data_IF_423333687916
#
_entry.id   IF_423333687916
#
_cell.length_a   1.000
_cell.length_b   1.000
_cell.length_c   1.000
_cell.angle_alpha   90.00
_cell.angle_beta   90.00
_cell.angle_gamma   90.00
#
_symmetry.space_group_name_H-M   'P 1'
#
loop_
_entity.id
_entity.type
_entity.pdbx_description
1 polymer ?
#
# COMPACT_ATOMS: atom_id res chain seq x y z
N UNK A 1 28.30 11.81 36.73
CA UNK A 1 27.91 10.38 35.55
C UNK A 1 26.58 10.43 34.51
N UNK A 2 25.51 10.94 35.04
CA UNK A 2 24.22 10.65 34.22
C UNK A 2 24.39 11.61 33.50
N UNK A 3 24.67 12.93 33.45
CA UNK A 3 24.49 13.85 32.44
C UNK A 3 25.82 13.58 31.07
N UNK A 4 26.92 13.01 31.47
CA UNK A 4 27.51 12.26 30.24
C UNK A 4 27.05 11.22 29.48
N UNK A 5 26.42 10.25 30.12
CA UNK A 5 25.89 8.98 29.58
C UNK A 5 24.59 9.90 28.78
N UNK A 6 23.67 10.82 29.05
CA UNK A 6 22.89 10.95 27.98
C UNK A 6 23.09 11.97 26.86
N UNK A 7 24.70 12.55 27.14
CA UNK A 7 25.05 13.28 26.27
C UNK A 7 25.93 12.27 24.91
N UNK A 8 26.20 11.64 25.69
CA UNK A 8 27.22 10.13 24.50
C UNK A 8 25.77 9.80 23.92
N UNK A 9 24.97 9.57 24.57
CA UNK A 9 23.37 8.58 23.66
C UNK A 9 23.19 9.52 22.86
N UNK A 10 22.63 10.86 23.23
CA UNK A 10 22.37 11.68 22.29
C UNK A 10 23.18 11.76 20.81
N UNK A 11 24.67 12.20 21.05
CA UNK A 11 25.12 11.97 20.00
C UNK A 11 25.63 10.41 19.48
N UNK A 12 25.94 9.32 19.69
CA UNK A 12 25.20 8.20 19.07
C UNK A 12 23.87 8.25 18.48
N UNK A 13 22.83 8.71 18.80
CA UNK A 13 21.49 8.88 18.10
C UNK A 13 22.16 10.11 16.77
N UNK A 14 22.38 11.20 16.87
CA UNK A 14 22.66 12.08 15.95
C UNK A 14 24.09 10.99 14.50
N UNK A 15 24.97 10.49 15.10
CA UNK A 15 25.83 9.73 14.44
C UNK A 15 25.33 8.66 13.62
N UNK A 16 24.27 7.92 14.04
CA UNK A 16 23.55 6.77 13.08
C UNK A 16 22.48 8.23 12.51
N UNK A 17 21.75 9.07 12.59
CA UNK A 17 20.78 8.80 12.04
C UNK A 17 22.11 10.11 10.87
N UNK A 18 22.65 10.79 10.74
CA UNK A 18 23.66 11.08 9.68
C UNK A 18 24.48 9.83 9.02
N UNK A 19 24.81 8.45 9.10
CA UNK A 19 24.66 7.39 8.62
C UNK A 19 23.57 6.79 7.50
N UNK A 20 22.32 6.83 8.29
CA UNK A 20 21.19 6.08 7.57
C UNK A 20 20.99 7.67 6.95
N UNK A 21 20.93 8.54 7.12
CA UNK A 21 20.73 9.67 5.51
C UNK A 21 21.83 9.50 4.56
N UNK A 22 22.93 9.13 4.84
CA UNK A 22 24.26 9.05 3.69
C UNK A 22 23.72 7.76 3.20
N UNK A 23 23.36 6.77 3.60
CA UNK A 23 23.73 5.29 3.03
C UNK A 23 22.06 5.41 1.98
N UNK A 24 20.96 6.35 2.66
CA UNK A 24 19.33 6.60 2.25
C UNK A 24 19.91 7.17 0.87
N UNK A 25 20.31 7.88 0.74
CA UNK A 25 21.05 9.06 -0.66
C UNK A 25 21.70 8.42 -1.36
N UNK A 26 22.55 7.63 -0.99
CA UNK A 26 23.39 7.09 -1.80
C UNK A 26 22.30 5.76 -2.62
N UNK A 27 21.92 5.49 -1.82
CA UNK A 27 20.67 4.06 -2.23
C UNK A 27 20.00 4.51 -3.30
N UNK A 28 19.29 5.71 -3.32
CA UNK A 28 18.32 6.45 -3.90
C UNK A 28 19.24 6.85 -5.73
N UNK A 29 20.08 7.21 -5.27
CA UNK A 29 21.48 7.58 -6.21
C UNK A 29 21.64 7.16 -7.29
N UNK A 30 21.57 5.72 -6.98
CA UNK A 30 22.00 4.11 -7.58
C UNK A 30 20.57 3.77 -7.62
N UNK A 31 19.55 3.79 -7.45
CA UNK A 31 18.26 3.57 -8.13
C UNK A 31 17.99 3.86 -8.93
N UNK A 32 18.06 5.38 -8.86
CA UNK A 32 17.51 6.32 -10.17
C UNK A 32 18.41 6.27 -11.22
N UNK A 33 19.91 6.10 -10.92
CA UNK A 33 20.89 5.86 -12.34
C UNK A 33 20.48 4.73 -12.89
N UNK A 34 20.55 3.31 -12.33
CA UNK A 34 20.14 2.05 -12.71
C UNK A 34 18.96 2.02 -13.30
N UNK A 35 17.61 2.72 -12.70
CA UNK A 35 16.74 2.55 -13.90
C UNK A 35 16.50 3.64 -14.83
N UNK A 36 17.13 4.76 -14.88
CA UNK A 36 17.25 5.50 -15.99
C UNK A 36 17.94 4.85 -16.98
N UNK A 37 19.33 4.38 -16.62
CA UNK A 37 20.13 3.52 -17.14
C UNK A 37 19.60 2.61 -18.05
N UNK A 38 18.87 1.85 -17.30
CA UNK A 38 17.92 0.30 -18.23
C UNK A 38 17.31 0.83 -19.63
N UNK A 39 16.18 2.03 -18.83
CA UNK A 39 15.11 3.05 -19.82
C UNK A 39 15.87 3.25 -21.43
N UNK A 40 17.21 3.61 -20.94
CA UNK A 40 17.81 4.48 -21.84
C UNK A 40 18.62 3.18 -22.80
N UNK A 41 18.92 2.24 -22.28
CA UNK A 41 19.38 0.71 -23.04
C UNK A 41 18.12 0.34 -23.75
N UNK A 42 16.79 0.24 -23.12
CA UNK A 42 15.88 0.23 -23.38
C UNK A 42 15.59 0.86 -24.94
N UNK A 43 14.85 1.99 -24.98
CA UNK A 43 14.98 3.17 -25.98
C UNK A 43 15.85 2.63 -27.33
N UNK A 44 17.25 2.81 -26.76
CA UNK A 44 18.49 2.42 -28.41
C UNK A 44 17.96 1.48 -28.83
N UNK A 45 17.74 0.23 -28.42
CA UNK A 45 17.41 -1.00 -28.86
C UNK A 45 16.08 -0.71 -29.61
N UNK A 46 15.42 -0.39 -28.97
CA UNK A 46 14.22 -0.23 -29.84
C UNK A 46 13.65 0.59 -30.93
N UNK A 47 14.37 1.79 -31.19
CA UNK A 47 15.12 3.05 -31.57
C UNK A 47 15.92 2.16 -33.26
N UNK A 48 16.57 1.07 -32.76
CA UNK A 48 17.50 0.43 -34.19
C UNK A 48 16.60 -0.77 -34.37
N UNK A 49 15.51 -1.14 -33.76
CA UNK A 49 14.73 -1.95 -34.01
C UNK A 49 13.43 -1.51 -35.10
N UNK A 50 13.12 -0.17 -35.32
CA UNK A 50 12.31 0.59 -35.90
C UNK A 50 12.64 1.16 -37.22
N UNK A 51 14.17 1.59 -37.15
CA UNK A 51 14.82 2.16 -38.41
C UNK A 51 15.41 0.95 -39.30
N UNK A 52 15.75 -0.13 -38.63
CA UNK A 52 15.36 -1.85 -39.51
C UNK A 52 14.31 -1.76 -40.08
N UNK A 53 13.71 -1.57 -41.48
CA UNK A 53 12.43 -2.21 -41.73
C UNK A 53 12.93 -3.54 -41.60
N UNK A 54 12.28 -4.66 -40.64
CA UNK A 54 12.01 -6.07 -40.87
C UNK A 54 12.01 -6.82 -39.60
N UNK A 55 11.07 -7.16 -39.24
CA UNK A 55 10.58 -8.49 -38.58
C UNK A 55 11.49 -8.92 -37.00
N UNK A 56 10.96 -9.44 -36.05
CA UNK A 56 11.02 -9.61 -34.29
C UNK A 56 12.17 -10.81 -34.48
N UNK A 57 12.44 -11.59 -35.72
CA UNK A 57 13.85 -11.98 -35.78
C UNK A 57 15.07 -11.41 -35.89
N UNK A 58 15.52 -10.40 -36.13
CA UNK A 58 16.36 -9.58 -36.12
C UNK A 58 16.69 -8.95 -34.96
N UNK A 59 15.40 -8.62 -34.24
CA UNK A 59 15.74 -7.73 -32.89
C UNK A 59 16.20 -9.38 -31.65
N UNK A 60 16.03 -10.60 -32.02
CA UNK A 60 17.15 -11.25 -31.24
C UNK A 60 18.03 -11.09 -31.55
N UNK A 61 18.55 -11.60 -33.08
CA UNK A 61 20.12 -11.52 -33.01
C UNK A 61 20.78 -10.41 -32.63
N UNK A 62 19.96 -9.21 -32.62
CA UNK A 62 20.61 -8.00 -32.36
C UNK A 62 20.84 -8.01 -30.60
N UNK A 63 19.82 -8.51 -29.75
CA UNK A 63 19.84 -8.54 -28.67
C UNK A 63 21.29 -9.57 -27.97
N UNK A 64 21.14 -10.74 -28.50
CA UNK A 64 22.61 -11.25 -28.79
C UNK A 64 23.54 -11.30 -28.98
N UNK A 65 24.22 -10.73 -30.41
CA UNK A 65 24.96 -9.83 -30.62
C UNK A 65 25.34 -8.81 -29.35
N UNK A 66 24.52 -8.04 -28.97
CA UNK A 66 24.61 -7.16 -27.84
C UNK A 66 25.21 -7.63 -26.79
N UNK A 67 24.39 -8.50 -26.17
CA UNK A 67 24.90 -9.17 -25.34
C UNK A 67 26.12 -10.17 -24.74
N UNK A 68 26.27 -10.65 -25.92
CA UNK A 68 27.88 -10.54 -25.78
C UNK A 68 28.89 -10.11 -25.33
N UNK A 69 28.65 -9.06 -26.58
CA UNK A 69 29.86 -7.49 -26.69
C UNK A 69 30.05 -7.46 -25.53
N UNK A 70 28.69 -6.45 -24.43
CA UNK A 70 28.66 -6.17 -22.84
C UNK A 70 28.89 -6.85 -22.14
N UNK A 71 28.90 -8.35 -22.16
CA UNK A 71 29.45 -9.40 -21.11
C UNK A 71 30.64 -9.34 -21.25
N UNK A 72 31.61 -9.07 -22.11
CA UNK A 72 33.12 -9.20 -22.53
C UNK A 72 33.67 -7.67 -21.91
N UNK A 73 32.84 -6.96 -22.13
CA UNK A 73 33.45 -5.42 -21.88
C UNK A 73 33.00 -5.33 -20.07
N UNK A 74 32.18 -5.07 -19.71
CA UNK A 74 31.33 -5.51 -18.23
C UNK A 74 31.44 -6.54 -17.50
N UNK A 75 31.55 -7.40 -18.14
CA UNK A 75 31.43 -8.52 -16.79
C UNK A 75 29.60 -9.26 -17.14
N UNK A 76 29.47 -9.68 -15.42
CA UNK A 76 28.43 -10.11 -15.39
C UNK A 76 26.82 -8.75 -15.06
N UNK A 77 26.23 -8.98 -15.85
CA UNK A 77 24.33 -8.30 -15.74
C UNK A 77 24.22 -7.90 -16.59
N UNK A 78 24.77 -7.90 -17.80
CA UNK A 78 24.27 -6.90 -18.75
C UNK A 78 23.91 -7.98 -20.03
N UNK A 79 23.14 -9.66 -19.85
CA UNK A 79 23.32 -10.69 -20.63
C UNK A 79 21.93 -10.27 -21.56
N UNK A 80 22.29 -11.64 -22.35
CA UNK A 80 20.50 -11.23 -22.93
C UNK A 80 18.98 -10.72 -22.48
N UNK A 81 18.72 -12.00 -21.16
CA UNK A 81 17.46 -11.48 -20.28
C UNK A 81 18.09 -9.91 -19.90
N UNK A 82 18.69 -9.47 -19.66
CA UNK A 82 18.58 -7.92 -18.84
C UNK A 82 18.09 -6.92 -19.84
N UNK A 83 18.37 -7.19 -21.35
CA UNK A 83 18.43 -6.22 -22.61
C UNK A 83 16.75 -6.38 -22.73
N UNK A 84 16.28 -7.91 -22.73
CA UNK A 84 14.95 -8.09 -22.74
C UNK A 84 14.03 -7.33 -21.94
N UNK A 85 14.42 -7.37 -20.86
CA UNK A 85 13.74 -6.59 -19.75
C UNK A 85 14.19 -4.96 -20.01
N UNK A 86 14.96 -4.31 -20.62
CA UNK A 86 15.54 -2.71 -20.49
C UNK A 86 14.60 -2.68 -21.90
N UNK A 87 14.11 -3.62 -22.48
CA UNK A 87 13.38 -3.64 -23.91
C UNK A 87 11.63 -3.60 -23.48
N UNK A 88 11.60 -4.19 -22.94
CA UNK A 88 10.15 -4.06 -22.34
C UNK A 88 10.26 -3.07 -21.81
N UNK A 89 10.85 -2.68 -20.70
CA UNK A 89 10.68 -1.59 -19.84
C UNK A 89 10.62 -0.27 -20.60
N UNK A 90 11.24 0.02 -21.72
CA UNK A 90 11.07 1.24 -22.63
C UNK A 90 9.68 0.82 -23.22
N UNK A 91 9.11 0.07 -23.90
CA UNK A 91 8.18 -0.19 -24.23
C UNK A 91 6.73 0.12 -23.42
N UNK A 92 7.08 -0.72 -22.26
CA UNK A 92 5.88 -0.34 -21.04
C UNK A 92 5.64 1.43 -20.88
N UNK A 93 7.05 1.74 -20.77
CA UNK A 93 7.01 3.17 -20.14
C UNK A 93 7.77 4.16 -21.35
N UNK A 94 6.86 4.38 -22.11
CA UNK A 94 7.77 4.77 -23.42
C UNK A 94 7.96 6.53 -23.00
N UNK A 95 7.03 7.43 -22.23
CA UNK A 95 7.34 8.81 -22.12
C UNK A 95 7.96 8.39 -20.77
N UNK A 96 8.38 7.53 -19.74
CA UNK A 96 8.76 7.29 -18.40
C UNK A 96 7.54 7.06 -17.66
N UNK A 97 8.00 7.03 -16.17
CA UNK A 97 6.61 7.46 -15.15
C UNK A 97 5.68 7.79 -15.58
N UNK A 98 4.29 7.76 -15.20
CA UNK A 98 3.17 8.98 -15.36
C UNK A 98 2.82 9.63 -13.94
N UNK A 99 3.97 9.33 -12.68
CA UNK A 99 3.64 9.79 -11.36
C UNK A 99 4.60 10.92 -11.33
N UNK A 100 3.78 12.19 -11.30
CA UNK A 100 4.10 13.64 -10.85
C UNK A 100 5.25 13.31 -9.91
N UNK A 101 6.37 14.40 -10.32
CA UNK A 101 8.02 14.18 -9.05
C UNK A 101 7.87 14.61 -7.89
N UNK A 102 6.69 15.40 -7.74
CA UNK A 102 6.55 15.81 -6.09
C UNK A 102 5.76 14.84 -5.29
N UNK A 103 5.58 13.72 -6.17
CA UNK A 103 4.76 12.74 -4.97
C UNK A 103 6.07 11.70 -4.46
N UNK A 104 7.17 11.78 -4.72
CA UNK A 104 8.19 11.59 -3.86
C UNK A 104 8.58 12.30 -2.37
N UNK A 105 7.71 13.40 -1.87
CA UNK A 105 7.47 13.51 -0.34
C UNK A 105 9.44 14.29 -0.36
N UNK A 106 9.82 14.99 -0.85
CA UNK A 106 10.98 15.94 -0.30
C UNK A 106 11.10 17.02 -2.11
N UNK A 107 10.60 18.06 -1.90
CA UNK A 107 11.56 19.35 -2.11
C UNK A 107 12.72 18.56 -2.06
N UNK A 108 13.74 18.91 -3.05
CA UNK A 108 15.28 19.28 -2.60
C UNK A 108 15.06 20.14 -2.43
N UNK A 109 14.90 20.69 -0.99
CA UNK A 109 15.50 21.56 -0.12
C UNK A 109 16.94 21.07 0.36
N UNK A 110 17.94 21.34 -0.42
CA UNK A 110 19.28 21.44 -0.25
C UNK A 110 19.50 22.65 0.84
N UNK A 111 19.23 22.13 2.62
CA UNK A 111 19.21 22.56 3.74
C UNK A 111 20.67 22.66 3.72
N UNK A 112 21.42 24.04 3.70
CA UNK A 112 22.49 24.26 3.18
C UNK A 112 23.43 23.81 4.83
N UNK A 113 24.00 22.48 4.91
CA UNK A 113 24.62 22.02 5.98
C UNK A 113 26.01 21.95 5.48
N UNK A 114 26.59 22.75 5.92
CA UNK A 114 28.33 23.26 5.90
C UNK A 114 28.74 23.84 4.92
N UNK A 115 28.80 25.10 5.36
CA UNK A 115 29.99 26.05 4.49
C UNK A 115 31.42 26.06 4.92
N UNK A 116 31.96 24.74 4.33
CA UNK A 116 33.52 24.96 4.15
C UNK A 116 33.81 24.06 3.41
N UNK A 117 35.02 24.69 2.28
CA UNK A 117 36.18 24.21 1.38
C UNK A 117 36.00 23.24 0.27
N UNK A 118 36.07 23.65 -0.66
CA UNK A 118 35.64 22.69 -1.94
C UNK A 118 34.92 21.35 -2.38
N UNK A 119 33.80 21.87 -3.28
CA UNK A 119 33.77 20.47 -4.43
C UNK A 119 32.55 21.24 -4.70
N UNK A 120 31.65 22.44 -5.53
CA UNK A 120 30.66 21.82 -6.03
C UNK A 120 30.28 21.21 -7.07
N UNK A 121 30.90 19.79 -7.37
CA UNK A 121 30.82 19.20 -8.02
C UNK A 121 30.03 17.73 -7.93
N UNK A 122 28.89 17.68 -8.25
CA UNK A 122 28.22 16.57 -9.50
C UNK A 122 26.57 16.42 -8.68
N UNK A 123 25.74 16.75 -7.40
CA UNK A 123 24.48 16.55 -7.78
C UNK A 123 23.41 16.89 -8.37
N UNK A 124 24.04 18.39 -8.62
CA UNK A 124 22.96 19.05 -9.66
C UNK A 124 23.17 19.09 -11.20
N UNK A 125 24.51 18.94 -11.42
CA UNK A 125 24.88 18.39 -12.88
C UNK A 125 24.45 17.66 -13.71
N UNK A 126 23.71 16.50 -12.88
CA UNK A 126 22.82 15.16 -13.73
C UNK A 126 21.35 15.84 -13.87
N UNK A 127 21.07 16.39 -13.08
CA UNK A 127 19.63 17.02 -12.88
C UNK A 127 19.59 18.19 -13.83
N UNK A 128 19.88 19.29 -13.67
CA UNK A 128 20.03 20.37 -14.86
C UNK A 128 20.32 20.20 -16.19
N UNK A 129 21.06 19.11 -16.75
CA UNK A 129 21.57 18.86 -18.11
C UNK A 129 20.24 18.15 -19.03
N UNK A 130 19.18 18.00 -18.07
CA UNK A 130 18.03 17.03 -18.40
C UNK A 130 16.87 18.08 -19.48
N UNK A 131 17.61 18.59 -20.54
CA UNK A 131 16.42 19.22 -21.46
C UNK A 131 15.39 18.08 -22.37
N UNK A 132 14.53 18.47 -21.84
CA UNK A 132 13.63 17.80 -22.92
C UNK A 132 13.14 16.46 -23.72
N UNK A 133 12.53 15.62 -22.77
CA UNK A 133 12.94 14.33 -23.58
C UNK A 133 13.20 12.78 -22.65
N UNK A 134 13.62 13.07 -21.68
CA UNK A 134 13.51 11.45 -20.88
C UNK A 134 13.10 11.61 -19.88
N UNK A 135 11.97 9.91 -19.82
CA UNK A 135 11.52 9.84 -19.24
C UNK A 135 11.48 9.96 -17.58
N UNK A 136 10.61 10.65 -16.52
CA UNK A 136 10.82 10.58 -15.08
C UNK A 136 10.75 9.34 -14.38
N UNK A 137 11.19 8.77 -13.14
CA UNK A 137 10.71 7.75 -12.58
C UNK A 137 10.93 7.95 -10.82
N UNK A 138 10.16 7.86 -10.11
CA UNK A 138 10.37 7.83 -8.82
C UNK A 138 12.13 7.73 -8.08
N UNK A 139 12.72 8.43 -7.52
CA UNK A 139 14.11 7.87 -7.31
C UNK A 139 13.52 6.96 -5.71
N UNK A 140 12.32 6.98 -5.11
CA UNK A 140 12.40 5.82 -4.09
C UNK A 140 12.19 4.25 -4.98
N UNK A 141 12.10 4.21 -6.20
CA UNK A 141 11.95 2.61 -6.98
C UNK A 141 13.09 2.62 -7.18
N UNK A 142 13.29 1.26 -6.64
CA UNK A 142 14.60 0.56 -7.84
C UNK A 142 14.04 -0.38 -9.12
N UNK A 143 15.36 -0.95 -9.52
CA UNK A 143 15.00 -1.75 -11.03
C UNK A 143 13.99 -2.78 -10.41
N UNK A 144 14.41 -3.58 -9.25
CA UNK A 144 13.59 -4.59 -8.95
C UNK A 144 12.38 -4.32 -8.85
N UNK A 145 11.30 -3.19 -8.39
CA UNK A 145 10.48 -2.72 -8.38
C UNK A 145 9.49 -2.88 -9.57
N UNK A 146 10.55 -1.85 -10.43
CA UNK A 146 9.91 -2.05 -12.47
C UNK A 146 9.72 -3.58 -12.55
N UNK A 147 10.78 -4.33 -12.16
CA UNK A 147 10.72 -5.92 -12.51
C UNK A 147 9.36 -6.57 -12.35
N UNK A 148 8.96 -6.25 -10.90
CA UNK A 148 7.50 -6.68 -10.73
C UNK A 148 6.22 -6.01 -10.86
N UNK A 149 6.67 -4.57 -11.23
CA UNK A 149 5.66 -3.96 -12.33
C UNK A 149 5.14 -4.13 -13.63
N UNK A 150 6.51 -4.45 -14.50
CA UNK A 150 5.97 -5.18 -15.95
C UNK A 150 5.65 -6.54 -15.61
N UNK A 151 5.61 -7.26 -14.78
CA UNK A 151 4.56 -8.41 -14.88
C UNK A 151 2.83 -8.16 -14.68
N UNK A 152 2.70 -7.39 -14.08
CA UNK A 152 1.64 -6.71 -14.25
C UNK A 152 0.97 -6.85 -15.40
N UNK A 153 -0.08 -7.14 -16.09
CA UNK A 153 -0.57 -6.95 -17.11
C UNK A 153 -1.56 -5.74 -17.68
N UNK A 154 -2.49 -4.91 -16.58
CA UNK A 154 -3.43 -4.41 -16.21
C UNK A 154 -2.47 -2.89 -16.34
N UNK A 155 -2.57 -2.04 -17.69
CA UNK A 155 -1.87 -0.60 -17.38
C UNK A 155 -2.46 0.25 -16.06
N UNK A 156 -3.93 -0.11 -15.95
CA UNK A 156 -4.52 0.38 -14.90
C UNK A 156 -3.95 0.26 -13.52
N UNK A 157 -3.50 -1.29 -12.98
CA UNK A 157 -3.19 -1.71 -12.08
C UNK A 157 -1.79 -1.27 -12.08
N UNK A 158 -1.16 -1.55 -12.56
CA UNK A 158 0.41 -1.09 -13.02
C UNK A 158 0.60 0.55 -12.59
N UNK A 159 -0.23 1.33 -13.17
CA UNK A 159 -0.05 2.66 -12.51
C UNK A 159 -0.31 2.81 -10.89
N UNK A 160 -1.30 2.14 -11.18
CA UNK A 160 -1.87 2.41 -9.49
C UNK A 160 -0.56 1.74 -8.43
N UNK A 161 -0.43 0.75 -8.48
CA UNK A 161 0.82 0.03 -7.75
C UNK A 161 2.24 0.86 -7.99
N UNK A 162 2.22 0.89 -8.93
CA UNK A 162 3.54 2.25 -8.83
C UNK A 162 3.27 3.59 -8.06
N UNK A 163 2.26 4.19 -8.36
CA UNK A 163 1.78 4.98 -7.18
C UNK A 163 2.02 5.03 -6.05
N UNK A 164 1.25 3.87 -5.54
CA UNK A 164 1.17 3.49 -4.01
C UNK A 164 2.47 2.98 -3.43
N UNK A 165 3.55 1.50 -4.17
CA UNK A 165 4.97 1.56 -3.91
C UNK A 165 5.74 3.17 -3.82
N UNK A 166 5.51 3.76 -4.75
CA UNK A 166 6.40 5.30 -4.37
C UNK A 166 5.67 6.00 -2.75
N UNK A 167 4.59 6.19 -2.99
CA UNK A 167 4.09 7.08 -1.89
C UNK A 167 4.22 6.31 -0.28
N UNK A 168 4.32 4.68 -0.37
CA UNK A 168 4.24 4.01 1.12
C UNK A 168 5.63 3.68 0.80
N UNK A 169 6.36 3.85 0.16
CA UNK A 169 8.10 3.52 0.55
C UNK A 169 7.86 1.51 0.15
N UNK A 170 6.85 1.18 -0.26
CA UNK A 170 6.96 -0.54 -0.38
C UNK A 170 8.17 -0.94 -0.65
N UNK A 171 8.50 -2.25 0.02
CA UNK A 171 9.40 -2.71 -0.53
C UNK A 171 9.41 -3.76 -1.62
N UNK A 172 10.38 -4.28 -2.20
CA UNK A 172 10.03 -5.13 -3.13
C UNK A 172 8.83 -6.24 -2.85
N UNK A 173 9.24 -6.80 -1.73
CA UNK A 173 8.11 -8.09 -1.13
C UNK A 173 6.85 -7.68 -1.02
N UNK A 174 6.71 -6.27 -0.38
CA UNK A 174 5.21 -5.57 -0.34
C UNK A 174 4.49 -5.38 -1.57
N UNK A 175 5.37 -4.56 -2.20
CA UNK A 175 4.82 -4.26 -3.75
C UNK A 175 4.19 -6.05 -4.22
N UNK A 176 5.41 -6.92 -4.52
CA UNK A 176 4.90 -8.33 -4.60
C UNK A 176 3.81 -8.88 -4.18
N UNK A 177 3.66 -8.96 -3.01
CA UNK A 177 2.64 -9.09 -1.90
C UNK A 177 0.87 -8.23 -2.27
N UNK A 178 1.45 -7.10 -2.58
CA UNK A 178 0.08 -6.17 -2.60
C UNK A 178 -0.38 -6.63 -4.28
N UNK A 179 0.36 -6.36 -5.22
CA UNK A 179 0.26 -7.39 -6.40
C UNK A 179 -0.29 -8.48 -6.07
N UNK A 180 -0.46 -9.74 -5.33
CA UNK A 180 -0.39 -10.86 -5.44
C UNK A 180 -1.75 -10.68 -4.97
N UNK A 181 -2.09 -9.74 -3.63
CA UNK A 181 -3.53 -9.85 -3.21
C UNK A 181 -4.44 -8.98 -4.06
N UNK A 182 -4.23 -8.59 -5.30
CA UNK A 182 -5.10 -8.07 -6.22
C UNK A 182 -5.81 -6.82 -5.37
N UNK A 183 -4.59 -5.78 -5.01
CA UNK A 183 -5.37 -4.71 -3.83
C UNK A 183 -6.25 -3.80 -4.66
N UNK A 184 -5.69 -3.85 -6.29
CA UNK A 184 -6.18 -2.82 -7.37
C UNK A 184 -7.39 -3.06 -7.07
N UNK A 185 -7.74 -4.25 -7.91
CA UNK A 185 -9.07 -5.28 -7.85
C UNK A 185 -10.08 -5.09 -7.24
N UNK A 186 -9.65 -5.26 -5.74
CA UNK A 186 -10.47 -4.96 -4.33
C UNK A 186 -10.71 -3.72 -4.08
N UNK A 187 -10.03 -2.48 -4.46
CA UNK A 187 -10.58 -1.35 -4.04
C UNK A 187 -11.35 -0.86 -5.19
N UNK A 188 -11.15 -1.59 -6.69
CA UNK A 188 -11.70 -1.24 -7.54
C UNK A 188 -13.56 -1.61 -7.83
N UNK A 189 -13.34 -2.53 -6.92
CA UNK A 189 -14.99 -3.36 -6.60
C UNK A 189 -15.97 -2.30 -6.25
N UNK A 190 -15.68 -1.46 -5.28
CA UNK A 190 -16.23 -0.73 -4.32
C UNK A 190 -16.49 0.74 -4.99
N UNK A 191 -16.53 0.71 -6.27
CA UNK A 191 -15.88 2.34 -6.77
C UNK A 191 -16.77 2.29 -8.15
N UNK A 192 -17.31 3.86 -8.43
CA UNK A 192 -17.50 4.06 -9.55
C UNK A 192 -16.06 4.10 -10.80
N UNK A 193 -16.72 4.02 -12.01
CA UNK A 193 -15.47 4.19 -13.23
C UNK A 193 -15.28 5.22 -13.18
N UNK A 194 -15.23 6.32 -12.92
CA UNK A 194 -14.55 7.58 -12.71
C UNK A 194 -13.42 7.35 -11.51
N UNK A 195 -13.75 7.28 -10.17
CA UNK A 195 -12.83 6.54 -8.95
C UNK A 195 -12.13 5.45 -9.44
N UNK A 196 -12.40 4.68 -9.90
CA UNK A 196 -11.37 3.94 -10.61
C UNK A 196 -10.24 4.67 -11.14
N UNK A 197 -10.92 5.21 -12.17
CA UNK A 197 -9.51 6.01 -13.14
C UNK A 197 -9.17 6.95 -12.48
N UNK A 198 -9.72 7.74 -10.94
CA UNK A 198 -8.72 8.27 -10.30
C UNK A 198 -7.60 7.78 -9.87
N UNK A 199 -8.19 6.48 -9.09
CA UNK A 199 -7.00 5.58 -7.91
C UNK A 199 -6.03 5.19 -9.60
N UNK A 200 -6.26 5.12 -10.80
CA UNK A 200 -5.03 4.91 -11.68
C UNK A 200 -3.74 6.07 -11.66
N UNK A 201 -4.50 7.48 -11.55
CA UNK A 201 -3.92 8.77 -11.89
C UNK A 201 -3.56 9.08 -10.44
N UNK A 202 -4.26 9.01 -9.50
CA UNK A 202 -3.45 9.56 -8.39
C UNK A 202 -3.68 8.86 -7.30
N UNK A 203 -3.56 7.71 -7.48
CA UNK A 203 -3.73 6.60 -5.69
C UNK A 203 -4.42 6.62 -4.81
N UNK A 204 -4.84 6.09 -3.98
CA UNK A 204 -5.23 6.08 -2.77
C UNK A 204 -5.37 7.58 -1.99
N UNK A 205 -6.28 8.28 -2.16
CA UNK A 205 -6.83 9.27 -0.79
C UNK A 205 -7.46 9.28 -0.20
N UNK A 206 -6.87 8.89 0.95
CA UNK A 206 -7.99 8.85 2.19
C UNK A 206 -8.67 10.50 2.53
N UNK A 207 -10.22 10.39 2.02
CA UNK A 207 -10.65 11.20 2.37
C UNK A 207 -12.09 11.10 3.81
N UNK A 208 -12.38 10.10 3.28
CA UNK A 208 -13.43 9.49 4.06
C UNK A 208 -13.32 8.39 4.81
N UNK A 209 -13.81 7.71 6.42
CA UNK A 209 -13.31 6.65 6.81
C UNK A 209 -13.74 5.41 6.14
N UNK A 210 -14.66 5.12 5.53
CA UNK A 210 -14.85 4.17 4.64
C UNK A 210 -13.46 3.81 3.25
N UNK A 211 -12.67 5.11 3.10
CA UNK A 211 -11.55 4.74 2.16
C UNK A 211 -10.35 4.52 3.07
N UNK A 212 -10.36 3.95 4.22
CA UNK A 212 -9.20 3.39 5.29
C UNK A 212 -9.77 2.04 5.30
N UNK A 213 -10.79 1.28 4.80
CA UNK A 213 -11.17 0.11 5.23
C UNK A 213 -11.27 -1.03 4.03
N UNK A 214 -10.37 -1.69 4.06
CA UNK A 214 -10.32 -3.13 2.83
C UNK A 214 -11.32 -3.67 3.19
N UNK A 215 -11.87 -4.29 2.04
CA UNK A 215 -12.96 -5.34 2.29
C UNK A 215 -12.50 -6.50 0.94
N UNK A 216 -12.14 -7.66 1.32
CA UNK A 216 -11.76 -8.29 2.61
C UNK A 216 -10.21 -8.02 2.72
N UNK A 217 -9.90 -7.91 4.27
CA UNK A 217 -8.60 -7.77 4.62
C UNK A 217 -7.41 -9.08 4.21
N UNK A 218 -6.09 -9.22 4.03
CA UNK A 218 -5.58 -9.91 3.49
C UNK A 218 -4.42 -10.46 4.61
N UNK A 219 -4.52 -11.70 5.27
CA UNK A 219 -3.70 -11.58 6.75
C UNK A 219 -2.98 -12.71 6.48
N UNK A 220 -2.13 -12.98 5.24
CA UNK A 220 -1.31 -14.26 4.93
C UNK A 220 0.13 -13.85 5.38
N UNK A 221 0.34 -13.18 5.75
CA UNK A 221 1.85 -12.71 6.57
C UNK A 221 1.72 -12.98 7.93
N UNK A 222 0.57 -13.11 8.27
CA UNK A 222 0.51 -14.09 9.67
C UNK A 222 1.38 -14.85 9.77
N UNK A 223 1.62 -15.67 8.55
CA UNK A 223 1.99 -17.41 8.57
C UNK A 223 0.91 -18.51 9.58
N UNK A 224 -0.33 -17.63 9.50
CA UNK A 224 -1.17 -18.68 10.53
C UNK A 224 -1.26 -20.14 9.79
N UNK A 225 -0.77 -21.37 10.21
CA UNK A 225 -0.95 -22.43 9.39
C UNK A 225 -2.34 -23.34 9.60
N UNK A 226 -3.52 -23.75 8.83
CA UNK A 226 -4.47 -24.67 8.99
C UNK A 226 -4.47 -25.22 10.34
N UNK A 227 -4.60 -24.32 11.63
CA UNK A 227 -5.32 -25.24 12.81
C UNK A 227 -6.36 -24.85 13.21
N UNK A 228 -7.05 -26.40 13.42
CA UNK A 228 -8.65 -25.80 13.54
C UNK A 228 -9.11 -24.88 14.68
N UNK A 229 -8.50 -25.00 15.65
CA UNK A 229 -8.59 -24.44 17.30
C UNK A 229 -7.66 -23.25 17.35
N UNK A 230 -7.26 -22.14 16.54
CA UNK A 230 -7.66 -20.78 16.92
C UNK A 230 -8.43 -20.57 17.89
N UNK A 231 -7.67 -19.12 19.33
CA UNK A 231 -8.27 -18.62 19.36
C UNK A 231 -8.53 -16.97 19.54
N UNK A 232 -9.46 -15.89 19.55
CA UNK A 232 -9.05 -14.75 19.26
C UNK A 232 -7.55 -14.03 19.80
N UNK A 233 -7.60 -14.33 21.13
CA UNK A 233 -5.98 -13.89 21.51
C UNK A 233 -4.57 -14.50 20.82
N UNK A 234 -4.55 -15.79 20.15
CA UNK A 234 -3.80 -16.14 19.15
C UNK A 234 -3.74 -15.49 17.68
N UNK A 235 -4.44 -14.67 17.48
CA UNK A 235 -4.95 -13.93 16.06
C UNK A 235 -4.24 -12.56 16.13
N UNK A 236 -4.57 -12.22 17.75
CA UNK A 236 -4.31 -11.04 18.12
C UNK A 236 -2.85 -10.82 18.52
N UNK A 237 -2.17 -11.68 19.02
CA UNK A 237 -0.73 -12.24 19.01
C UNK A 237 0.21 -12.29 17.94
N UNK A 238 -0.58 -12.98 16.48
CA UNK A 238 0.07 -13.27 15.81
C UNK A 238 0.02 -11.50 14.75
N UNK A 239 -0.74 -11.08 14.96
CA UNK A 239 -0.98 -9.42 14.25
C UNK A 239 -0.27 -8.63 15.19
N UNK A 240 0.31 -8.63 15.91
CA UNK A 240 1.61 -8.08 17.49
C UNK A 240 2.80 -7.97 16.83
N UNK A 241 2.95 -9.84 16.61
CA UNK A 241 4.15 -10.31 16.14
C UNK A 241 4.30 -9.36 14.91
N UNK A 242 3.73 -9.17 13.85
CA UNK A 242 3.82 -8.71 12.93
C UNK A 242 2.89 -7.43 12.53
N UNK A 243 2.83 -6.59 13.26
CA UNK A 243 1.93 -5.32 13.77
C UNK A 243 2.30 -4.49 12.55
N UNK A 244 3.75 -4.37 12.23
CA UNK A 244 4.41 -3.24 10.81
C UNK A 244 3.66 -4.06 9.20
N UNK A 245 3.33 -5.27 9.88
CA UNK A 245 2.53 -5.94 8.10
C UNK A 245 0.92 -5.63 8.11
N UNK A 246 0.86 -5.76 9.43
CA UNK A 246 -0.37 -5.12 9.41
C UNK A 246 -0.76 -4.20 9.41
N UNK A 247 -0.19 -3.35 9.84
CA UNK A 247 -0.08 -1.53 9.72
C UNK A 247 -0.13 -1.03 7.70
N UNK A 248 0.85 -2.13 7.30
CA UNK A 248 0.79 -1.55 5.98
C UNK A 248 -0.40 -2.40 5.06
N UNK A 249 -0.95 -3.21 5.68
CA UNK A 249 -2.09 -3.81 5.40
C UNK A 249 -3.49 -2.78 5.05
N UNK A 250 -3.54 -1.80 6.73
CA UNK A 250 -4.54 -1.76 7.01
C UNK A 250 -4.48 0.21 6.12
N UNK A 251 -2.96 0.38 5.71
CA UNK A 251 -2.94 1.35 4.60
C UNK A 251 -2.41 2.89 5.04
N UNK A 252 -2.73 3.73 4.90
CA UNK A 252 -2.35 5.35 4.82
C UNK A 252 -2.75 5.94 6.30
N UNK A 253 -1.90 6.66 6.99
CA UNK A 253 -1.85 7.16 8.17
C UNK A 253 -1.96 6.54 9.86
N UNK A 254 -2.01 5.57 9.65
CA UNK A 254 -2.07 4.73 10.75
C UNK A 254 -0.73 4.69 12.01
N UNK A 255 -1.04 5.13 13.11
CA UNK A 255 -0.45 5.26 14.62
C UNK A 255 -1.04 3.83 15.43
N UNK A 256 0.02 3.34 15.85
CA UNK A 256 -0.65 2.19 17.03
C UNK A 256 -0.46 3.28 18.45
N UNK A 257 -1.50 2.77 19.31
CA UNK A 257 -1.46 3.72 20.35
C UNK A 257 -1.77 2.59 21.68
N UNK A 258 -2.38 1.91 21.33
CA UNK A 258 -2.42 0.66 22.47
C UNK A 258 -3.08 -1.11 22.10
N UNK A 259 -2.92 -1.58 22.74
CA UNK A 259 -2.94 -3.03 22.61
C UNK A 259 -4.06 -3.25 23.74
N UNK A 260 -5.13 -4.30 23.65
CA UNK A 260 -5.65 -4.85 25.10
C UNK A 260 -5.82 -3.53 26.04
N UNK A 261 -6.72 -2.56 25.12
CA UNK A 261 -6.66 -1.47 26.03
C UNK A 261 -8.14 -1.26 26.84
N UNK A 262 -7.82 -1.16 28.48
CA UNK A 262 -8.55 -1.46 29.07
C UNK A 262 -9.62 0.00 29.31
N UNK A 263 -11.10 -0.21 28.96
CA UNK A 263 -12.12 0.77 29.34
C UNK A 263 -12.71 0.60 30.40
N UNK A 264 -12.47 1.72 31.53
CA UNK A 264 -13.42 0.84 32.86
C UNK A 264 -14.77 1.76 32.77
N UNK A 265 -16.21 1.17 33.02
CA UNK A 265 -17.47 1.99 32.67
C UNK A 265 -17.52 1.58 34.22
N UNK A 266 -17.90 2.33 34.84
CA UNK A 266 -18.16 2.32 37.00
C UNK A 266 -17.16 0.70 37.34
N UNK A 267 -17.91 -0.31 37.84
CA UNK A 267 -17.43 -1.40 38.17
C UNK A 267 -16.83 -2.33 37.03
N UNK A 268 -17.18 -2.66 35.55
CA UNK A 268 -17.46 -3.25 34.74
C UNK A 268 -16.07 -2.85 33.68
N UNK A 269 -15.28 -3.73 33.65
CA UNK A 269 -13.41 -4.10 32.73
C UNK A 269 -14.00 -4.59 31.19
N UNK A 270 -13.93 -3.67 30.05
CA UNK A 270 -13.88 -4.11 28.82
C UNK A 270 -12.13 -3.64 28.45
N UNK A 271 -12.65 -4.74 27.41
CA UNK A 271 -10.66 -4.36 26.44
C UNK A 271 -11.15 -3.95 24.88
N UNK A 272 -10.49 -3.12 24.25
CA UNK A 272 -10.65 -2.74 22.91
C UNK A 272 -9.06 -3.12 22.53
N UNK A 273 -9.12 -5.06 21.64
CA UNK A 273 -8.12 -5.68 21.12
C UNK A 273 -7.02 -4.68 20.59
N UNK A 274 -7.32 -3.59 19.70
CA UNK A 274 -6.71 -2.34 18.96
C UNK A 274 -6.68 -1.52 19.11
N UNK A 275 -5.88 -0.24 19.27
CA UNK A 275 -6.33 1.19 19.54
C UNK A 275 -5.15 1.87 18.26
N UNK A 276 -5.66 2.45 17.25
CA UNK A 276 -4.78 3.11 16.58
C UNK A 276 -5.42 4.74 16.34
N UNK A 277 -4.82 5.40 15.72
CA UNK A 277 -4.71 6.83 15.33
C UNK A 277 -5.00 6.96 13.73
N UNK A 278 -5.66 7.53 13.26
CA UNK A 278 -5.09 7.89 11.94
C UNK A 278 -4.82 9.16 11.72
N UNK A 279 -4.07 9.56 11.41
CA UNK A 279 -2.94 11.45 11.40
C UNK A 279 -4.00 12.25 10.00
N UNK A 280 -4.06 11.32 9.28
CA UNK A 280 -4.85 12.19 7.78
C UNK A 280 -6.26 12.27 8.07
N UNK A 281 -6.97 11.49 8.94
CA UNK A 281 -8.41 11.52 9.06
C UNK A 281 -8.49 12.29 10.43
N UNK A 282 -7.25 12.61 11.48
CA UNK A 282 -7.17 13.01 12.57
C UNK A 282 -8.23 12.63 13.84
N UNK A 283 -8.58 10.99 13.50
CA UNK A 283 -9.51 10.72 14.22
C UNK A 283 -8.62 8.99 14.94
N UNK A 284 -9.35 8.74 16.48
CA UNK A 284 -9.11 6.95 16.65
C UNK A 284 -9.63 6.01 15.66
N UNK A 285 -9.28 5.24 15.37
CA UNK A 285 -9.62 3.86 15.14
C UNK A 285 -9.42 2.66 15.73
N UNK A 286 -10.46 1.96 16.41
CA UNK A 286 -10.69 0.62 17.14
C UNK A 286 -11.22 -0.16 16.70
N UNK A 287 -10.35 -1.47 16.59
CA UNK A 287 -10.54 -2.56 16.35
C UNK A 287 -10.49 -3.71 17.51
N UNK A 288 -11.43 -4.42 16.93
CA UNK A 288 -12.34 -5.54 17.74
C UNK A 288 -11.71 -6.96 16.71
N UNK A 289 -11.52 -7.87 16.81
CA UNK A 289 -11.29 -9.53 16.39
C UNK A 289 -11.98 -10.45 16.52
N UNK A 290 -12.83 -11.25 15.65
CA UNK A 290 -13.77 -11.86 15.88
C UNK A 290 -13.33 -13.22 15.20
N UNK A 291 -13.66 -14.16 15.40
CA UNK A 291 -12.81 -15.48 14.81
C UNK A 291 -14.39 -16.36 13.82
N UNK A 292 -15.77 -16.01 14.59
CA UNK A 292 -16.81 -16.26 14.71
C UNK A 292 -17.41 -15.51 13.26
N UNK A 293 -18.87 -15.75 13.42
CA UNK A 293 -19.95 -14.92 12.85
C UNK A 293 -20.34 -13.46 13.41
N UNK A 294 -20.18 -12.53 12.97
CA UNK A 294 -20.32 -11.23 13.75
C UNK A 294 -21.97 -11.08 14.35
N UNK A 295 -22.07 -11.34 15.60
CA UNK A 295 -23.43 -10.83 16.22
C UNK A 295 -23.55 -9.51 16.71
N UNK A 296 -24.74 -9.60 17.18
CA UNK A 296 -25.22 -7.87 17.51
C UNK A 296 -25.04 -7.80 18.67
N UNK A 297 -24.26 -8.12 19.27
CA UNK A 297 -23.47 -8.10 20.70
C UNK A 297 -22.32 -7.32 20.57
N UNK A 298 -21.26 -7.76 19.61
CA UNK A 298 -20.09 -7.26 18.96
C UNK A 298 -20.33 -5.80 18.74
N UNK A 299 -21.59 -5.65 17.62
CA UNK A 299 -21.25 -4.56 17.06
C UNK A 299 -22.20 -3.49 18.39
N UNK A 300 -22.83 -3.47 19.40
CA UNK A 300 -23.08 -3.02 20.40
C UNK A 300 -21.63 -2.70 20.70
N UNK A 301 -21.13 -3.48 21.50
CA UNK A 301 -19.87 -3.53 22.33
C UNK A 301 -18.59 -2.46 21.40
N UNK A 302 -18.36 -2.67 20.04
CA UNK A 302 -17.68 -1.49 19.33
C UNK A 302 -18.57 -0.21 19.72
N UNK A 303 -19.83 0.08 19.32
CA UNK A 303 -20.76 1.02 19.73
C UNK A 303 -20.15 2.38 21.02
N UNK A 304 -20.28 1.49 21.94
CA UNK A 304 -19.53 1.48 23.04
C UNK A 304 -18.41 1.88 23.17
N UNK A 305 -17.57 1.26 22.68
CA UNK A 305 -15.90 1.93 22.49
C UNK A 305 -15.97 3.30 21.93
N UNK A 306 -16.13 3.65 20.63
CA UNK A 306 -16.69 4.40 19.82
C UNK A 306 -16.75 5.82 20.84
N UNK A 307 -18.24 5.68 21.47
CA UNK A 307 -18.83 6.82 22.17
C UNK A 307 -18.20 7.01 23.48
N UNK A 308 -17.54 6.11 23.82
CA UNK A 308 -16.44 6.68 25.32
C UNK A 308 -15.54 7.03 24.77
N UNK A 309 -14.46 6.77 23.57
CA UNK A 309 -13.28 7.58 22.94
C UNK A 309 -14.25 9.01 22.49
N UNK A 310 -15.35 8.91 22.09
CA UNK A 310 -15.43 10.70 21.30
C UNK A 310 -15.81 11.04 22.69
N UNK A 311 -16.17 11.01 23.85
CA UNK A 311 -17.18 11.64 25.11
C UNK A 311 -15.13 12.04 26.14
N UNK A 312 -14.63 10.76 25.90
CA UNK A 312 -13.55 10.86 27.15
C UNK A 312 -11.94 11.04 26.50
N UNK A 313 -11.92 10.71 25.53
CA UNK A 313 -10.62 10.41 25.02
C UNK A 313 -9.85 11.53 23.30
N UNK A 314 -11.07 11.96 22.91
CA UNK A 314 -11.19 12.64 21.85
C UNK A 314 -10.62 14.20 22.00
N UNK A 315 -9.90 14.43 21.01
CA UNK A 315 -9.91 16.22 21.91
C UNK A 315 -10.62 16.93 21.08
N UNK A 316 -11.04 18.26 20.79
CA UNK A 316 -11.61 18.82 20.15
C UNK A 316 -11.95 19.21 18.52
N UNK A 317 -10.00 19.10 18.41
CA UNK A 317 -9.82 19.15 17.26
C UNK A 317 -10.09 18.13 16.14
N UNK A 318 -10.05 16.84 16.83
CA UNK A 318 -10.27 15.43 16.46
C UNK A 318 -11.51 15.33 15.70
N UNK A 319 -11.45 14.39 14.45
CA UNK A 319 -12.27 13.87 14.39
C UNK A 319 -13.51 12.72 15.07
N UNK A 320 -14.70 12.36 14.29
CA UNK A 320 -14.91 11.46 15.38
C UNK A 320 -14.64 9.72 15.10
N UNK A 321 -14.55 9.25 16.38
CA UNK A 321 -13.75 7.94 16.29
C UNK A 321 -14.13 6.96 15.56
N UNK A 322 -13.72 6.06 14.52
CA UNK A 322 -14.07 4.88 13.67
C UNK A 322 -13.73 3.92 14.46
N UNK A 323 -14.68 2.64 14.12
CA UNK A 323 -14.91 1.33 14.81
C UNK A 323 -14.56 0.31 14.04
N UNK A 324 -13.53 -0.88 13.67
CA UNK A 324 -14.20 -1.44 13.19
C UNK A 324 -13.61 -3.12 13.37
N UNK A 325 -14.80 -4.18 12.93
CA UNK A 325 -14.93 -4.99 14.13
C UNK A 325 -14.47 -5.68 12.67
N UNK A 326 -13.25 -6.72 13.02
CA UNK A 326 -12.99 -7.82 11.92
C UNK A 326 -13.10 -9.07 12.30
N UNK A 327 -13.96 -9.42 11.56
CA UNK A 327 -14.26 -11.05 11.64
C UNK A 327 -14.16 -11.60 10.18
N UNK A 328 -14.73 -13.45 10.37
CA UNK A 328 -14.07 -14.19 9.47
C UNK A 328 -15.36 -14.77 8.61
N UNK A 329 -16.65 -14.25 8.83
CA UNK A 329 -18.10 -14.20 8.83
C UNK A 329 -18.56 -13.26 8.81
N UNK A 330 -19.05 -12.23 7.96
CA UNK A 330 -20.04 -10.79 8.40
C UNK A 330 -21.41 -10.78 7.60
N UNK A 331 -22.11 -10.63 8.36
CA UNK A 331 -23.74 -10.46 8.08
C UNK A 331 -24.02 -9.18 7.37
N UNK A 332 -24.04 -8.58 6.05
CA UNK A 332 -24.51 -7.07 5.79
C UNK A 332 -26.32 -7.16 6.66
N UNK A 333 -27.19 -8.16 6.38
CA UNK A 333 -28.00 -7.23 6.78
C UNK A 333 -28.81 -7.47 8.66
N UNK A 334 -27.57 -8.00 9.59
CA UNK A 334 -27.25 -7.60 10.73
C UNK A 334 -27.05 -6.42 10.97
N UNK A 335 -25.54 -5.98 10.00
CA UNK A 335 -24.59 -4.84 10.60
C UNK A 335 -25.91 -3.54 10.06
N UNK A 336 -26.92 -3.55 9.11
CA UNK A 336 -27.60 -1.94 8.83
C UNK A 336 -28.97 -2.73 9.84
N UNK A 337 -28.98 -3.53 10.03
CA UNK A 337 -30.14 -3.38 11.02
C UNK A 337 -29.90 -3.47 12.64
N UNK A 338 -28.58 -3.91 13.06
CA UNK A 338 -28.49 -3.15 14.54
C UNK A 338 -27.78 -2.31 14.51
N UNK A 339 -27.02 -1.14 13.56
CA UNK A 339 -26.30 0.19 13.45
C UNK A 339 -27.33 1.04 13.12
N UNK A 340 -27.04 2.78 13.92
CA UNK A 340 -28.20 3.61 13.13
C UNK A 340 -28.21 3.32 11.52
N UNK A 341 -29.43 4.19 11.34
CA UNK A 341 -29.42 4.00 9.60
C UNK A 341 -28.43 5.27 8.94
N UNK A 342 -28.14 6.31 10.26
CA UNK A 342 -27.22 7.19 9.68
C UNK A 342 -25.59 7.27 9.89
N UNK A 343 -25.18 5.77 10.09
CA UNK A 343 -23.82 5.65 10.87
C UNK A 343 -23.05 5.37 9.86
N UNK A 344 -21.79 6.33 10.04
CA UNK A 344 -21.05 6.42 9.09
C UNK A 344 -19.66 6.07 10.72
N UNK A 345 -19.72 5.31 11.36
CA UNK A 345 -18.03 5.59 12.13
C UNK A 345 -18.13 4.08 12.35
N UNK A 346 -18.85 3.25 12.59
CA UNK A 346 -18.69 1.42 12.81
C UNK A 346 -18.62 0.41 11.83
N UNK A 347 -17.87 0.18 11.24
CA UNK A 347 -17.71 -0.63 10.15
C UNK A 347 -17.23 -2.26 10.78
N UNK A 348 -17.91 -2.92 9.59
CA UNK A 348 -17.86 -4.52 9.74
C UNK A 348 -16.84 -4.78 8.30
N UNK A 349 -15.95 -5.60 8.83
CA UNK A 349 -14.87 -5.94 7.29
C UNK A 349 -14.60 -7.65 7.53
N UNK A 350 -14.70 -8.08 6.45
CA UNK A 350 -13.71 -9.46 6.32
C UNK A 350 -12.69 -9.47 6.43
N UNK A 351 -11.65 -10.53 7.28
CA UNK A 351 -10.33 -11.02 6.94
C UNK A 351 -10.61 -12.41 6.54
N UNK A 352 -8.99 -12.78 5.78
CA UNK A 352 -8.67 -13.93 5.20
C UNK A 352 -7.42 -14.03 5.61
N UNK A 353 -7.65 -15.37 6.24
CA UNK A 353 -5.97 -15.61 6.68
C UNK A 353 -4.77 -16.21 5.49
N UNK A 354 -5.70 -16.17 4.18
CA UNK A 354 -4.79 -16.58 2.83
C UNK A 354 -5.18 -15.47 1.83
N UNK A 355 -4.45 -15.58 0.96
CA UNK A 355 -4.49 -15.36 -0.50
C UNK A 355 -5.63 -16.27 -1.31
N UNK A 356 -6.71 -15.31 -1.88
CA UNK A 356 -7.63 -16.20 -2.67
C UNK A 356 -6.91 -15.98 -4.11
N UNK A 357 -7.80 -16.91 -4.52
CA UNK A 357 -6.84 -17.30 -6.00
C UNK A 357 -8.19 -15.90 -6.81
N UNK A 358 -7.74 -15.50 -8.24
CA UNK A 358 -8.15 -14.75 -8.72
C UNK A 358 -9.48 -14.98 -9.50
N UNK A 359 -9.93 -16.39 -9.51
CA UNK A 359 -11.23 -16.89 -9.48
C UNK A 359 -12.02 -17.13 -8.52
N UNK A 360 -11.48 -17.61 -7.22
CA UNK A 360 -12.38 -17.93 -6.18
C UNK A 360 -12.73 -16.11 -5.40
N UNK A 361 -11.61 -15.26 -6.10
CA UNK A 361 -12.10 -13.80 -5.16
C UNK A 361 -13.34 -13.49 -6.65
N UNK A 362 -13.30 -13.53 -7.48
CA UNK A 362 -14.23 -13.46 -9.02
C UNK A 362 -15.24 -14.15 -8.67
N UNK A 363 -15.41 -15.34 -8.21
CA UNK A 363 -16.89 -16.27 -7.75
C UNK A 363 -17.40 -16.23 -6.28
N UNK A 364 -16.77 -15.41 -5.44
CA UNK A 364 -17.02 -14.68 -3.56
C UNK A 364 -17.72 -13.36 -4.41
N UNK A 365 -16.89 -12.54 -5.60
CA UNK A 365 -17.50 -11.33 -5.53
C UNK A 365 -18.82 -11.30 -6.47
N UNK A 366 -19.32 -12.27 -7.15
CA UNK A 366 -20.49 -12.95 -8.19
C UNK A 366 -21.22 -12.91 -7.13
N UNK A 367 -21.25 -13.81 -6.14
CA UNK A 367 -21.82 -14.25 -4.72
C UNK A 367 -22.51 -13.20 -3.79
N UNK A 368 -21.33 -12.31 -3.54
CA UNK A 368 -21.89 -11.18 -2.87
C UNK A 368 -23.19 -9.90 -3.68
N UNK A 369 -22.43 -9.90 -5.22
CA UNK A 369 -23.40 -9.51 -5.87
C UNK A 369 -24.41 -10.08 -6.41
N UNK A 370 -24.72 -10.88 -6.26
CA UNK A 370 -26.46 -12.15 -5.98
C UNK A 370 -26.73 -11.66 -4.74
N UNK A 371 -26.55 -11.43 -3.85
CA UNK A 371 -26.67 -11.76 -2.21
C UNK A 371 -27.32 -10.38 -1.95
N UNK A 372 -26.78 -9.38 -2.67
CA UNK A 372 -26.89 -7.99 -2.30
C UNK A 372 -28.44 -7.57 -3.00
N UNK A 373 -27.97 -8.60 -4.56
CA UNK A 373 -29.07 -7.76 -5.34
C UNK A 373 -30.55 -8.36 -5.29
N UNK A 374 -30.50 -9.85 -4.21
CA UNK A 374 -31.91 -10.67 -3.55
C UNK A 374 -32.16 -9.84 -2.16
N UNK A 375 -31.16 -9.09 -1.12
CA UNK A 375 -31.79 -8.96 -0.29
C UNK A 375 -32.29 -7.20 -1.09
N UNK A 376 -32.00 -6.64 -1.71
CA UNK A 376 -33.02 -5.41 -2.44
C UNK A 376 -33.98 -5.72 -2.94
N UNK A 377 -33.86 -7.13 -3.46
CA UNK A 377 -35.02 -7.21 -4.52
C UNK A 377 -36.56 -7.60 -3.15
N UNK A 378 -36.05 -8.45 -2.01
CA UNK A 378 -36.46 -8.73 -0.66
C UNK A 378 -37.36 -7.30 -0.05
N UNK A 379 -36.18 -6.37 0.32
CA UNK A 379 -36.47 -5.11 0.98
C UNK A 379 -37.73 -4.94 -0.23
N UNK A 380 -37.58 -4.30 -1.53
CA UNK A 380 -38.62 -3.65 -2.53
C UNK A 380 -39.93 -4.62 -2.50
N UNK A 381 -39.87 -5.76 -2.19
CA UNK A 381 -41.02 -6.52 -2.31
C UNK A 381 -41.83 -6.57 -0.17
N UNK A 382 -41.34 -6.58 0.49
CA UNK A 382 -41.52 -5.96 2.16
C UNK A 382 -42.43 -4.84 1.68
N UNK A 383 -41.41 -3.67 1.12
CA UNK A 383 -42.23 -2.34 1.04
C UNK A 383 -43.42 -2.30 0.44
N UNK A 384 -44.36 -3.02 -0.71
CA UNK A 384 -44.86 -3.05 -1.29
C UNK A 384 -46.09 -3.71 -0.34
N UNK A 385 -46.06 -4.55 0.05
CA UNK A 385 -46.61 -5.68 0.89
C UNK A 385 -47.20 -4.35 2.22
N UNK A 386 -46.54 -3.20 2.56
CA UNK A 386 -47.15 -2.39 3.90
C UNK A 386 -47.65 -1.08 3.15
N UNK A 387 -47.59 -1.08 2.07
CA UNK A 387 -48.76 0.05 1.43
C UNK A 387 -50.16 -0.40 0.42
N UNK A 388 -50.13 -1.56 0.49
CA UNK A 388 -51.42 -2.68 0.50
C UNK A 388 -52.43 -2.79 1.40
#
# INVERSE_FOLDING_TARGET
>A
MISLSRECDALCERVVQIVETARGQVARTINTATVHAYWLIGRELVEVEQKGQVRAEYGEQLIEGVASRLSQRFGRGLGVATLRRARSFYLTYPRGSAIPPDIGGLEIRSTPLIESGSSEIHSTALIESAGAGRGVFPPLLGWSHYLTLLRVQDDRARAFYEIEAAREGWSVRELERQVASLLYERLAKSRDKEQVLALAKKGQTVSAPRDVIKDPFVLEFLGLEERPNWRERDLEQAIIDRLESFLLELGKGFCFVARQKRVTLDSDHFYIDLVFYNRLLRCFVLIDLKLGKLTHQDLGQMQMYVNYFDRYQRAEYETATVGIVLCSDKNDAMVKITLPQDNQRIHASRYRLYLPTEEELRQELEREREDAERALRVAAKEGRDRES
#
